data_IF_916693252780
#
_entry.id   IF_916693252780
#
_cell.length_a   1.000
_cell.length_b   1.000
_cell.length_c   1.000
_cell.angle_alpha   90.00
_cell.angle_beta   90.00
_cell.angle_gamma   90.00
#
_symmetry.space_group_name_H-M   'P 1'
#
loop_
_entity.id
_entity.type
_entity.pdbx_description
1 polymer ?
#
# COMPACT_ATOMS: atom_id res chain seq x y z
N UNK A 1 13.08 -10.15 44.69
CA UNK A 1 14.00 -11.56 44.31
C UNK A 1 14.00 -12.41 43.10
N UNK A 2 14.55 -13.60 42.87
CA UNK A 2 14.16 -14.18 41.83
C UNK A 2 14.94 -15.41 41.82
N UNK A 3 14.12 -16.64 41.90
CA UNK A 3 14.57 -17.72 42.52
C UNK A 3 13.79 -18.99 41.06
N UNK A 4 14.42 -19.67 40.71
CA UNK A 4 14.22 -21.18 38.94
C UNK A 4 12.80 -21.45 39.51
N UNK A 5 12.78 -21.47 38.24
CA UNK A 5 11.34 -23.38 37.91
C UNK A 5 11.86 -23.80 36.99
N UNK A 6 11.98 -25.32 37.37
CA UNK A 6 12.31 -26.51 36.87
C UNK A 6 12.56 -26.82 35.28
N UNK A 7 13.70 -27.25 34.45
CA UNK A 7 13.85 -27.61 33.28
C UNK A 7 14.04 -29.01 33.04
N UNK A 8 13.00 -29.56 33.69
CA UNK A 8 12.98 -31.30 33.75
C UNK A 8 11.33 -32.26 33.14
N UNK A 9 11.22 -31.48 31.89
CA UNK A 9 10.57 -32.12 31.14
C UNK A 9 10.36 -31.85 29.31
N UNK A 10 11.28 -31.70 29.12
CA UNK A 10 11.39 -30.97 27.31
C UNK A 10 12.02 -32.16 26.68
N UNK A 11 11.53 -33.72 26.12
CA UNK A 11 11.57 -34.11 24.74
C UNK A 11 12.03 -33.81 23.60
N UNK A 12 12.73 -34.18 22.59
CA UNK A 12 13.03 -33.35 21.47
C UNK A 12 12.16 -34.42 20.46
N UNK A 13 11.52 -34.11 19.23
CA UNK A 13 10.98 -34.96 18.40
C UNK A 13 12.26 -35.61 17.74
N UNK A 14 11.88 -37.20 17.49
CA UNK A 14 12.38 -37.46 16.41
C UNK A 14 12.79 -37.55 15.21
N UNK A 15 12.82 -36.99 14.27
CA UNK A 15 13.38 -37.13 13.12
C UNK A 15 12.77 -38.30 11.95
N UNK A 16 11.55 -38.66 11.31
CA UNK A 16 11.40 -39.93 10.10
C UNK A 16 12.35 -39.57 9.48
N UNK A 17 13.20 -40.74 8.83
CA UNK A 17 13.97 -40.80 7.27
C UNK A 17 13.27 -40.71 5.96
N UNK A 18 12.06 -41.63 6.26
CA UNK A 18 11.52 -42.38 5.00
C UNK A 18 10.76 -41.26 4.04
N UNK A 19 11.01 -40.35 3.56
CA UNK A 19 10.10 -39.81 2.75
C UNK A 19 10.82 -38.96 1.49
N UNK A 20 11.66 -38.80 1.61
CA UNK A 20 12.75 -38.34 0.14
C UNK A 20 13.75 -39.60 0.14
N UNK A 21 13.74 -39.97 -1.44
CA UNK A 21 14.85 -40.92 -1.92
C UNK A 21 15.95 -39.84 -2.44
N UNK A 22 17.06 -39.72 -1.84
CA UNK A 22 18.17 -39.08 -2.55
C UNK A 22 18.46 -39.51 -4.35
N UNK A 23 18.72 -38.61 -5.27
CA UNK A 23 18.96 -38.95 -6.49
C UNK A 23 21.06 -38.82 -6.57
N UNK A 24 21.18 -39.62 -6.70
CA UNK A 24 22.79 -39.68 -6.72
C UNK A 24 23.28 -39.71 -8.51
N UNK A 25 23.53 -38.16 -8.82
CA UNK A 25 24.45 -38.04 -9.88
C UNK A 25 26.14 -38.29 -9.96
N UNK A 26 25.95 -39.13 -10.49
CA UNK A 26 27.55 -40.23 -11.04
C UNK A 26 28.12 -39.72 -11.74
N UNK A 27 28.61 -39.02 -11.63
CA UNK A 27 29.20 -38.12 -13.48
C UNK A 27 30.65 -38.41 -13.63
N UNK A 28 30.91 -39.85 -14.53
CA UNK A 28 31.67 -40.46 -14.55
C UNK A 28 32.02 -39.75 -16.71
N UNK A 29 32.93 -39.57 -16.94
CA UNK A 29 33.33 -39.50 -18.48
C UNK A 29 32.73 -38.29 -19.46
N UNK A 30 33.64 -37.42 -19.32
CA UNK A 30 34.16 -37.09 -21.30
C UNK A 30 35.26 -35.85 -20.99
N UNK A 31 36.05 -36.39 -22.03
CA UNK A 31 36.98 -35.32 -21.91
C UNK A 31 37.60 -33.79 -22.44
N UNK A 32 39.06 -33.67 -22.02
CA UNK A 32 39.55 -32.36 -22.35
C UNK A 32 39.36 -32.38 -23.77
N UNK A 33 39.76 -30.95 -24.34
CA UNK A 33 40.55 -30.63 -25.62
C UNK A 33 41.15 -29.04 -25.68
N UNK A 34 42.05 -29.12 -26.26
CA UNK A 34 43.24 -27.90 -25.82
C UNK A 34 43.51 -26.96 -26.98
N UNK A 35 44.53 -26.46 -26.70
CA UNK A 35 45.48 -25.90 -27.91
C UNK A 35 44.75 -24.53 -28.19
N UNK A 36 45.83 -23.47 -28.52
CA UNK A 36 47.09 -23.10 -28.20
C UNK A 36 47.73 -21.58 -27.25
N UNK A 37 48.48 -21.39 -27.50
CA UNK A 37 49.52 -19.80 -26.79
C UNK A 37 50.19 -19.40 -27.19
N UNK A 38 51.07 -18.45 -27.22
CA UNK A 38 52.03 -17.91 -27.10
C UNK A 38 51.79 -15.86 -28.26
N UNK A 39 52.35 -15.02 -28.09
CA UNK A 39 53.77 -14.65 -27.24
C UNK A 39 54.11 -13.13 -27.26
N UNK A 40 54.54 -12.80 -26.13
CA UNK A 40 54.73 -11.11 -25.97
C UNK A 40 56.32 -11.38 -26.56
N UNK A 41 57.07 -10.48 -26.83
CA UNK A 41 58.09 -9.95 -25.73
C UNK A 41 58.30 -8.31 -25.61
N UNK A 42 58.61 -7.99 -24.63
CA UNK A 42 60.09 -6.59 -24.14
C UNK A 42 59.38 -5.27 -25.41
N UNK A 43 59.61 -3.89 -24.78
CA UNK A 43 60.54 -3.39 -23.02
C UNK A 43 60.17 -1.88 -23.28
N UNK A 44 61.11 -1.62 -21.81
CA UNK A 44 61.07 -0.43 -21.48
C UNK A 44 62.19 0.49 -21.71
N UNK A 45 62.71 1.77 -20.99
CA UNK A 45 61.82 2.69 -20.89
C UNK A 45 62.79 4.15 -22.11
N UNK A 46 62.43 5.42 -21.77
CA UNK A 46 62.99 6.54 -21.46
C UNK A 46 62.41 7.81 -21.24
N UNK A 47 62.65 8.90 -21.16
CA UNK A 47 61.43 9.62 -19.63
C UNK A 47 61.83 11.21 -20.76
N UNK A 48 61.11 12.49 -19.96
CA UNK A 48 61.47 13.89 -20.11
C UNK A 48 61.26 14.60 -20.98
N UNK A 49 60.35 15.88 -20.86
CA UNK A 49 60.20 17.30 -21.73
C UNK A 49 59.59 17.69 -22.53
N UNK A 50 58.55 18.78 -22.25
CA UNK A 50 58.10 19.90 -22.97
C UNK A 50 57.33 19.55 -23.93
N UNK A 51 55.75 20.41 -23.39
CA UNK A 51 55.16 21.71 -24.29
C UNK A 51 54.40 21.55 -25.11
N UNK A 52 53.33 21.23 -26.11
CA UNK A 52 52.44 22.41 -26.47
C UNK A 52 51.18 21.91 -26.62
N UNK A 53 50.42 23.07 -26.94
CA UNK A 53 48.84 22.69 -26.77
C UNK A 53 48.29 22.07 -28.53
N UNK A 54 47.59 21.48 -28.90
CA UNK A 54 47.05 20.74 -29.79
C UNK A 54 45.20 20.15 -29.40
N UNK A 55 44.51 20.43 -30.30
CA UNK A 55 43.01 19.61 -29.80
C UNK A 55 43.29 18.21 -30.44
N UNK A 56 42.74 17.52 -29.59
CA UNK A 56 42.22 15.98 -30.35
C UNK A 56 40.67 15.82 -28.72
N UNK A 57 39.87 15.06 -29.76
CA UNK A 57 38.75 14.01 -29.53
C UNK A 57 38.79 13.75 -28.39
N UNK A 58 37.74 13.75 -26.95
CA UNK A 58 37.21 13.34 -26.15
C UNK A 58 37.23 11.46 -26.30
N UNK A 59 37.92 10.36 -25.82
CA UNK A 59 38.18 9.10 -25.87
C UNK A 59 37.18 8.89 -23.84
N UNK A 60 36.01 7.99 -24.06
CA UNK A 60 35.73 7.20 -23.37
C UNK A 60 36.26 6.75 -22.47
N UNK A 61 36.25 7.03 -20.55
CA UNK A 61 36.79 6.08 -20.03
C UNK A 61 37.11 4.93 -20.07
N UNK A 62 37.53 4.07 -20.27
CA UNK A 62 37.78 2.24 -20.16
C UNK A 62 37.17 1.69 -18.44
N UNK A 63 36.60 0.77 -18.73
CA UNK A 63 35.95 0.03 -17.55
C UNK A 63 36.63 0.42 -16.32
N UNK A 64 36.31 1.28 -15.71
CA UNK A 64 36.60 1.26 -13.98
C UNK A 64 36.83 -0.46 -12.91
N UNK A 65 37.73 -0.66 -12.73
CA UNK A 65 38.01 -1.96 -11.94
C UNK A 65 37.15 -1.80 -10.59
N UNK A 66 36.94 -2.83 -10.21
CA UNK A 66 36.41 -2.73 -9.00
C UNK A 66 36.88 -2.41 -7.68
N UNK A 67 38.57 -2.66 -7.40
CA UNK A 67 39.37 -1.47 -6.83
C UNK A 67 38.90 0.12 -7.36
N UNK A 68 39.37 0.64 -8.09
CA UNK A 68 39.00 1.86 -8.37
C UNK A 68 37.29 1.90 -7.86
N UNK A 69 36.57 1.81 -8.33
CA UNK A 69 35.44 1.57 -7.72
C UNK A 69 34.84 1.70 -6.25
N UNK A 70 35.65 0.64 -5.78
CA UNK A 70 35.76 0.80 -4.17
C UNK A 70 35.99 2.59 -3.77
N UNK A 71 37.20 2.84 -4.17
CA UNK A 71 37.96 3.71 -3.62
C UNK A 71 37.62 5.03 -3.83
N UNK A 72 36.64 5.33 -5.39
CA UNK A 72 35.86 6.43 -5.25
C UNK A 72 34.47 6.47 -4.79
N UNK A 73 33.95 5.10 -4.35
CA UNK A 73 33.04 5.11 -3.05
C UNK A 73 33.22 5.65 -1.71
N UNK A 74 34.47 4.88 -1.44
CA UNK A 74 35.10 4.67 0.25
C UNK A 74 35.37 6.52 0.23
N UNK A 75 35.59 7.32 -0.46
CA UNK A 75 35.84 8.76 -0.51
C UNK A 75 34.83 9.25 0.10
N UNK A 76 33.71 9.24 -0.90
CA UNK A 76 32.28 9.59 -0.43
C UNK A 76 31.64 8.63 0.87
N UNK A 77 31.94 7.52 1.34
CA UNK A 77 31.13 7.02 2.54
C UNK A 77 32.50 6.45 3.38
N UNK A 78 33.25 7.10 4.22
CA UNK A 78 34.71 6.24 4.70
C UNK A 78 33.56 5.62 5.85
N UNK A 79 32.57 5.98 6.72
CA UNK A 79 31.92 5.09 7.83
C UNK A 79 31.18 3.66 7.19
N UNK A 80 31.29 3.80 6.21
CA UNK A 80 30.39 2.56 5.59
C UNK A 80 31.03 0.96 4.77
N UNK A 81 30.38 0.43 5.13
CA UNK A 81 30.60 -1.04 4.42
C UNK A 81 29.82 -0.97 3.28
N UNK A 82 30.73 -1.35 2.10
CA UNK A 82 30.42 -1.54 0.94
C UNK A 82 30.13 -2.70 0.41
N UNK A 83 29.30 -3.18 -0.14
CA UNK A 83 28.69 -4.24 -0.73
C UNK A 83 28.47 -4.12 -2.16
N UNK A 84 29.59 -4.54 -3.21
CA UNK A 84 29.30 -4.43 -4.67
C UNK A 84 28.12 -5.51 -5.02
N UNK A 85 27.54 -5.88 -6.13
CA UNK A 85 27.07 -6.75 -6.55
C UNK A 85 27.85 -7.48 -7.71
N UNK A 86 27.80 -8.91 -7.68
CA UNK A 86 28.86 -8.56 -9.21
C UNK A 86 28.09 -10.26 -9.56
N UNK A 87 27.21 -10.13 -10.49
CA UNK A 87 25.83 -11.33 -10.92
C UNK A 87 25.17 -11.54 -9.26
N UNK A 88 25.63 -12.89 -9.52
CA UNK A 88 24.42 -13.58 -8.21
C UNK A 88 25.17 -13.63 -6.62
N UNK A 89 26.58 -12.86 -6.48
CA UNK A 89 27.19 -12.98 -5.48
C UNK A 89 27.54 -11.09 -5.17
N UNK A 90 26.99 -10.84 -3.58
CA UNK A 90 27.48 -9.67 -3.06
C UNK A 90 29.23 -10.12 -2.59
N UNK A 91 30.20 -8.47 -3.24
CA UNK A 91 31.50 -8.64 -2.62
C UNK A 91 32.02 -7.42 -2.20
N UNK A 92 32.77 -7.26 -0.90
CA UNK A 92 33.52 -6.35 -0.29
C UNK A 92 34.95 -6.85 -0.04
N UNK A 93 35.95 -5.57 -0.16
CA UNK A 93 36.91 -5.43 -0.66
C UNK A 93 37.66 -4.91 1.12
N UNK A 94 39.05 -4.91 0.78
CA UNK A 94 39.63 -4.72 2.00
C UNK A 94 39.62 -4.73 3.45
N UNK A 95 39.64 -2.88 4.25
CA UNK A 95 39.48 -3.31 5.50
C UNK A 95 37.89 -3.38 5.78
N UNK A 96 36.97 -3.30 5.07
CA UNK A 96 35.28 -3.57 5.52
C UNK A 96 35.67 -5.26 5.09
N UNK A 97 36.44 -5.82 4.57
CA UNK A 97 36.36 -7.36 4.59
C UNK A 97 36.74 -7.85 5.44
N UNK A 98 37.83 -7.56 5.78
CA UNK A 98 37.35 -7.99 7.78
C UNK A 98 37.01 -7.82 8.64
N UNK A 99 36.54 -6.31 8.77
CA UNK A 99 34.99 -6.51 9.89
C UNK A 99 33.95 -7.29 9.35
N UNK A 100 33.28 -7.82 8.15
CA UNK A 100 32.59 -8.51 7.83
C UNK A 100 32.46 -10.17 7.89
N UNK A 101 34.01 -9.86 7.65
CA UNK A 101 34.67 -11.54 7.93
C UNK A 101 34.25 -11.73 9.40
N UNK A 102 34.79 -11.06 10.61
CA UNK A 102 34.66 -10.86 11.76
C UNK A 102 33.24 -10.98 12.31
N UNK A 103 32.05 -10.08 11.85
CA UNK A 103 30.88 -10.51 11.82
C UNK A 103 30.35 -11.43 11.64
N UNK A 104 30.30 -11.97 10.46
CA UNK A 104 29.65 -13.01 10.22
C UNK A 104 30.54 -14.54 10.29
N UNK A 105 31.80 -14.61 10.48
CA UNK A 105 32.19 -15.81 10.56
C UNK A 105 32.80 -16.24 9.66
N UNK A 106 33.06 -15.44 8.38
CA UNK A 106 33.20 -15.63 7.19
C UNK A 106 34.32 -15.79 6.73
N UNK A 107 35.33 -16.84 6.49
CA UNK A 107 36.56 -16.69 5.68
C UNK A 107 37.09 -16.18 4.94
N UNK A 108 37.53 -14.77 4.96
CA UNK A 108 38.19 -13.96 4.20
C UNK A 108 39.18 -14.71 3.37
N UNK A 109 39.26 -13.97 1.56
CA UNK A 109 40.03 -14.72 0.22
C UNK A 109 40.92 -14.00 -0.25
N UNK A 110 42.06 -13.99 -0.32
CA UNK A 110 42.78 -13.66 -1.19
C UNK A 110 42.79 -13.33 -2.60
N UNK A 111 42.02 -12.75 -3.70
CA UNK A 111 42.40 -12.94 -5.30
C UNK A 111 43.06 -13.02 -6.19
N UNK A 112 43.60 -14.16 -6.38
CA UNK A 112 45.23 -14.09 -7.21
C UNK A 112 45.40 -13.58 -8.58
N UNK A 113 44.78 -12.58 -8.40
CA UNK A 113 44.89 -11.21 -10.33
C UNK A 113 45.06 -9.97 -9.20
N UNK A 114 44.80 -9.87 -8.26
CA UNK A 114 44.90 -8.12 -7.59
C UNK A 114 46.12 -8.22 -7.08
N UNK A 115 46.93 -6.98 -7.01
CA UNK A 115 48.17 -6.43 -6.27
C UNK A 115 47.57 -6.50 -5.21
N UNK A 116 49.40 -6.81 -4.10
CA UNK A 116 49.28 -6.83 -2.64
C UNK A 116 48.39 -6.61 -2.12
N UNK A 117 47.88 -7.37 -0.59
CA UNK A 117 47.17 -6.90 0.32
C UNK A 117 45.95 -6.53 0.53
N UNK A 118 45.23 -6.73 -1.00
CA UNK A 118 43.41 -7.15 -1.16
C UNK A 118 42.49 -8.38 -0.70
N UNK A 119 41.94 -8.26 0.56
CA UNK A 119 41.61 -9.04 1.16
C UNK A 119 39.94 -9.43 0.38
N UNK A 120 39.18 -9.76 0.18
CA UNK A 120 37.76 -10.22 -0.42
C UNK A 120 36.78 -10.64 0.96
N UNK A 121 36.05 -10.51 0.87
CA UNK A 121 34.50 -11.38 1.18
C UNK A 121 33.02 -11.41 0.36
N UNK A 122 32.74 -12.37 -0.10
CA UNK A 122 31.72 -12.87 -0.82
C UNK A 122 30.96 -13.72 -0.61
N UNK A 123 29.62 -13.66 -0.07
CA UNK A 123 28.65 -14.39 -0.07
C UNK A 123 26.99 -13.96 -1.35
N UNK A 124 26.36 -14.93 -1.20
CA UNK A 124 25.48 -15.33 -2.26
C UNK A 124 24.11 -14.34 -2.15
N UNK A 125 23.80 -13.76 -3.37
CA UNK A 125 22.77 -12.65 -2.98
C UNK A 125 21.82 -12.97 -2.08
N UNK A 126 21.26 -14.37 -2.40
CA UNK A 126 20.10 -14.38 -1.38
C UNK A 126 20.49 -14.91 -0.09
N UNK A 127 22.18 -14.58 0.50
CA UNK A 127 21.85 -14.61 1.77
C UNK A 127 21.96 -12.80 2.30
N UNK A 128 21.95 -11.92 1.84
CA UNK A 128 21.43 -10.43 2.17
C UNK A 128 20.72 -10.31 3.05
N UNK A 129 19.58 -11.11 2.82
CA UNK A 129 18.77 -10.73 4.48
C UNK A 129 18.68 -11.63 5.14
N UNK A 130 19.43 -12.59 5.47
CA UNK A 130 20.21 -13.36 6.95
C UNK A 130 21.10 -12.56 7.45
N UNK A 131 22.25 -12.08 5.88
CA UNK A 131 23.74 -11.15 6.83
C UNK A 131 23.15 -9.86 7.11
N UNK A 132 22.55 -9.02 6.19
CA UNK A 132 22.16 -7.36 6.70
C UNK A 132 21.82 -6.91 7.68
N UNK A 133 20.92 -8.07 8.37
CA UNK A 133 20.08 -7.69 10.20
C UNK A 133 21.35 -7.93 10.95
N UNK A 134 22.64 -8.58 10.63
CA UNK A 134 23.30 -8.79 11.52
C UNK A 134 24.69 -7.79 11.99
N UNK A 135 25.20 -7.96 10.19
CA UNK A 135 25.80 -6.17 9.84
C UNK A 135 25.27 -5.19 10.83
N UNK A 136 23.86 -4.89 10.72
CA UNK A 136 23.69 -3.63 11.45
C UNK A 136 23.12 -4.06 13.32
N UNK A 137 23.23 -5.12 13.67
CA UNK A 137 22.68 -5.36 15.03
C UNK A 137 24.56 -5.14 15.53
N UNK A 138 25.25 -5.48 14.48
CA UNK A 138 26.76 -4.95 15.20
C UNK A 138 27.23 -3.53 14.95
N UNK A 139 26.65 -2.86 15.15
CA UNK A 139 26.43 -1.09 14.51
C UNK A 139 27.09 -0.79 13.52
N UNK A 140 27.57 -1.55 12.11
CA UNK A 140 27.93 -1.14 10.95
C UNK A 140 27.01 -0.97 9.95
N UNK A 141 27.34 0.54 9.23
CA UNK A 141 26.77 1.53 8.95
C UNK A 141 26.90 0.02 7.45
N UNK A 142 25.74 -0.29 6.14
CA UNK A 142 25.86 -1.04 5.07
C UNK A 142 25.49 0.07 3.68
N UNK A 143 26.43 -0.32 2.84
CA UNK A 143 25.87 0.81 1.57
C UNK A 143 25.51 -0.36 0.49
N UNK A 144 24.93 -0.60 -0.75
CA UNK A 144 24.79 -1.52 -1.76
C UNK A 144 24.93 -0.84 -2.70
N UNK A 145 25.60 -1.30 -3.63
CA UNK A 145 26.17 -0.69 -5.18
C UNK A 145 26.02 -2.09 -6.07
N UNK A 146 24.63 -1.87 -6.66
CA UNK A 146 24.04 -2.54 -7.78
C UNK A 146 24.32 -1.95 -9.11
N UNK A 147 24.90 -2.82 -10.18
CA UNK A 147 25.20 -2.64 -11.33
C UNK A 147 23.90 -2.62 -12.23
N UNK A 148 23.23 -0.87 -12.63
CA UNK A 148 22.11 -1.41 -13.78
C UNK A 148 22.53 -1.79 -14.91
N UNK A 149 22.49 -3.48 -15.20
CA UNK A 149 22.61 -3.24 -16.19
C UNK A 149 21.11 -3.54 -17.02
N UNK A 150 21.43 -3.04 -18.52
CA UNK A 150 19.91 -3.02 -18.93
C UNK A 150 19.31 -3.91 -19.85
N UNK A 151 19.24 -5.31 -19.19
CA UNK A 151 18.29 -6.51 -20.26
C UNK A 151 17.40 -6.03 -20.97
N UNK A 152 17.49 -5.58 -22.50
CA UNK A 152 16.35 -5.74 -23.25
C UNK A 152 15.84 -7.30 -23.89
N UNK A 153 14.70 -7.18 -24.32
CA UNK A 153 13.74 -8.30 -24.52
C UNK A 153 13.90 -8.11 -26.12
N UNK A 154 14.62 -9.61 -26.39
CA UNK A 154 14.64 -9.31 -27.88
C UNK A 154 13.41 -10.18 -28.37
N UNK A 155 12.22 -9.74 -29.16
CA UNK A 155 11.54 -10.54 -30.16
C UNK A 155 10.99 -9.98 -31.41
N UNK A 156 10.67 -11.00 -32.55
CA UNK A 156 11.15 -11.31 -33.73
C UNK A 156 10.41 -10.56 -34.49
N UNK A 157 10.96 -10.09 -35.27
CA UNK A 157 10.18 -9.65 -36.85
C UNK A 157 10.03 -10.78 -38.15
N UNK A 158 8.63 -10.18 -38.55
CA UNK A 158 7.96 -10.43 -39.71
C UNK A 158 7.29 -9.95 -40.46
N UNK A 159 7.29 -9.43 -42.07
CA UNK A 159 6.62 -8.71 -42.75
C UNK A 159 5.70 -9.55 -43.61
N UNK A 160 5.03 -8.66 -44.16
CA UNK A 160 4.65 -8.10 -45.27
C UNK A 160 3.78 -6.83 -45.50
N UNK A 161 4.03 -5.85 -46.46
CA UNK A 161 3.52 -4.72 -47.61
C UNK A 161 1.91 -5.49 -47.74
N UNK A 162 1.69 -3.55 -48.23
CA UNK A 162 1.06 -3.10 -49.15
C UNK A 162 1.15 -1.87 -48.93
N UNK A 163 1.68 -0.65 -49.25
CA UNK A 163 1.41 0.19 -51.08
C UNK A 163 0.00 0.22 -50.73
N UNK A 164 -0.61 1.49 -51.60
CA UNK A 164 0.59 2.62 -52.82
C UNK A 164 1.09 3.65 -51.72
N UNK A 165 2.05 4.28 -52.31
CA UNK A 165 2.45 5.75 -52.47
C UNK A 165 2.08 6.58 -53.66
N UNK A 166 1.71 7.78 -54.33
CA UNK A 166 2.41 9.02 -54.20
C UNK A 166 2.49 10.54 -54.15
N UNK A 167 1.79 11.03 -53.48
CA UNK A 167 1.92 12.63 -54.23
C UNK A 167 2.67 13.30 -52.63
N UNK A 168 4.29 13.97 -53.50
CA UNK A 168 4.70 14.44 -51.86
C UNK A 168 5.67 16.01 -52.79
N UNK A 169 6.10 16.61 -51.94
CA UNK A 169 6.81 18.01 -52.16
C UNK A 169 5.74 19.33 -52.55
N UNK A 170 6.23 20.54 -52.12
CA UNK A 170 7.78 20.72 -51.09
C UNK A 170 7.30 22.52 -51.17
N UNK A 171 8.16 23.15 -50.23
CA UNK A 171 8.79 24.09 -48.73
C UNK A 171 8.55 25.13 -48.78
N UNK A 172 9.38 25.73 -47.90
CA UNK A 172 10.03 24.95 -46.37
C UNK A 172 8.75 26.22 -45.09
N UNK A 173 8.57 25.55 -43.97
CA UNK A 173 9.24 25.16 -43.14
C UNK A 173 10.28 25.93 -42.43
N UNK A 174 10.29 25.89 -40.87
CA UNK A 174 11.28 25.47 -40.03
C UNK A 174 10.64 26.38 -38.45
N UNK A 175 10.79 25.49 -37.26
CA UNK A 175 11.75 24.04 -37.12
C UNK A 175 10.88 23.89 -35.57
N UNK A 176 10.80 22.57 -35.68
CA UNK A 176 11.09 22.19 -34.04
C UNK A 176 12.78 20.83 -33.83
N UNK A 177 13.21 21.41 -33.23
CA UNK A 177 14.03 20.55 -32.87
C UNK A 177 13.75 19.29 -31.32
N UNK A 178 13.92 18.39 -32.06
CA UNK A 178 14.08 17.42 -30.74
C UNK A 178 15.31 17.33 -30.20
N UNK A 179 15.50 17.27 -28.93
CA UNK A 179 16.90 16.83 -28.12
C UNK A 179 16.45 15.89 -26.98
N UNK A 180 17.78 15.00 -26.85
CA UNK A 180 17.73 13.53 -26.39
C UNK A 180 16.79 13.57 -24.96
N UNK A 181 16.39 12.82 -24.42
CA UNK A 181 16.71 12.25 -23.08
C UNK A 181 17.90 12.06 -22.11
N UNK A 182 18.40 13.05 -21.50
CA UNK A 182 18.99 13.16 -20.45
C UNK A 182 18.08 12.57 -19.17
N UNK A 183 19.27 11.91 -18.34
CA UNK A 183 18.54 11.55 -16.72
C UNK A 183 18.62 13.17 -16.32
N UNK A 184 17.36 14.00 -16.41
CA UNK A 184 17.52 15.18 -15.27
C UNK A 184 17.11 14.84 -13.99
N UNK A 185 17.57 14.91 -13.28
CA UNK A 185 17.23 14.95 -11.50
C UNK A 185 16.30 16.01 -11.31
N UNK A 186 14.95 14.89 -10.73
CA UNK A 186 13.69 15.84 -10.75
C UNK A 186 13.38 16.67 -10.22
N UNK A 187 13.42 17.75 -10.68
CA UNK A 187 13.00 19.32 -10.27
C UNK A 187 11.89 19.05 -9.40
N UNK A 188 11.24 20.06 -8.46
CA UNK A 188 10.32 19.62 -7.68
C UNK A 188 9.12 20.40 -8.59
N UNK A 189 8.62 19.68 -9.30
CA UNK A 189 7.21 19.91 -9.47
C UNK A 189 6.28 21.05 -8.91
N UNK A 190 6.21 22.04 -9.28
CA UNK A 190 4.94 22.85 -8.62
C UNK A 190 3.55 22.00 -8.30
N UNK A 191 3.16 22.33 -6.96
CA UNK A 191 1.93 21.30 -6.50
C UNK A 191 0.87 21.31 -7.67
N UNK A 192 0.54 20.69 -8.06
CA UNK A 192 -1.14 20.37 -8.84
C UNK A 192 -2.28 21.28 -7.98
N UNK A 193 -2.15 20.98 -6.29
CA UNK A 193 -3.19 21.26 -5.15
C UNK A 193 -2.72 21.67 -4.06
N UNK A 194 -2.76 22.39 -3.30
CA UNK A 194 -2.44 22.42 -1.97
C UNK A 194 -3.59 22.41 -0.83
N UNK A 195 -3.12 20.98 0.05
CA UNK A 195 -5.09 20.74 0.81
C UNK A 195 -5.15 21.83 1.96
N UNK A 196 -6.45 21.38 2.69
CA UNK A 196 -6.58 22.26 3.70
C UNK A 196 -5.83 22.42 4.61
N UNK A 197 -4.94 20.91 4.79
CA UNK A 197 -4.03 20.74 6.15
C UNK A 197 -2.82 20.93 5.51
N UNK A 198 -2.48 21.39 4.47
CA UNK A 198 -1.19 22.28 4.07
C UNK A 198 -0.64 20.67 3.28
N UNK A 199 -1.20 19.83 2.98
CA UNK A 199 -0.64 18.81 2.10
C UNK A 199 -0.03 18.93 0.50
N UNK A 200 0.83 18.71 0.05
CA UNK A 200 0.93 19.19 -1.19
C UNK A 200 0.90 18.09 -2.00
N UNK A 201 -0.09 17.86 -3.38
CA UNK A 201 -0.69 16.77 -4.34
C UNK A 201 0.41 17.30 -5.21
N UNK A 202 1.31 16.37 -5.53
CA UNK A 202 2.40 16.82 -6.52
C UNK A 202 2.33 16.40 -7.60
N UNK A 203 1.55 15.23 -8.20
CA UNK A 203 1.40 14.14 -8.93
C UNK A 203 -0.06 13.53 -8.77
N UNK A 204 -1.18 13.75 -9.63
CA UNK A 204 -2.50 13.00 -9.69
C UNK A 204 -2.46 12.15 -11.32
N UNK A 205 -2.93 10.78 -11.08
CA UNK A 205 -3.22 10.37 -12.68
C UNK A 205 -4.42 9.53 -13.15
N UNK A 206 -4.99 8.44 -13.88
CA UNK A 206 -6.02 7.81 -14.06
C UNK A 206 -4.70 6.89 -14.97
N UNK A 207 -4.77 5.25 -14.55
CA UNK A 207 -4.23 4.38 -15.40
C UNK A 207 -4.77 3.35 -15.21
N UNK A 208 -4.93 2.36 -16.39
CA UNK A 208 -5.08 0.92 -16.75
C UNK A 208 -4.87 0.05 -15.79
N UNK A 209 -5.06 -0.83 -15.69
CA UNK A 209 -4.54 -2.17 -15.11
C UNK A 209 -3.94 -3.30 -16.08
N UNK A 210 -2.77 -3.57 -15.56
CA UNK A 210 -2.11 -4.63 -16.70
C UNK A 210 -2.74 -6.06 -16.46
N UNK A 211 -3.88 -6.33 -16.03
CA UNK A 211 -4.60 -7.50 -15.70
C UNK A 211 -5.84 -7.48 -16.68
N UNK A 212 -6.86 -6.91 -16.09
CA UNK A 212 -7.90 -6.78 -16.65
C UNK A 212 -8.30 -4.93 -17.78
N UNK A 213 -7.77 -4.81 -19.00
CA UNK A 213 -8.07 -3.97 -19.82
C UNK A 213 -9.17 -2.61 -19.04
N UNK A 214 -10.40 -3.46 -18.80
CA UNK A 214 -11.58 -2.74 -18.39
C UNK A 214 -11.54 -1.53 -16.66
N UNK A 215 -10.48 -2.05 -15.94
CA UNK A 215 -10.15 -1.69 -14.54
C UNK A 215 -9.34 -0.71 -14.97
N UNK A 216 -9.95 0.62 -14.93
CA UNK A 216 -8.89 2.04 -14.22
C UNK A 216 -8.78 2.48 -12.94
N UNK A 217 -7.94 2.47 -12.47
CA UNK A 217 -7.75 3.14 -11.35
C UNK A 217 -6.68 4.31 -11.32
N UNK A 218 -7.38 5.63 -10.22
CA UNK A 218 -6.85 6.66 -9.74
C UNK A 218 -5.66 6.41 -8.82
N UNK A 219 -5.01 7.13 -8.77
CA UNK A 219 -4.03 7.49 -7.56
C UNK A 219 -2.92 8.45 -7.62
N UNK A 220 -2.80 9.11 -6.83
CA UNK A 220 -2.31 10.73 -6.74
C UNK A 220 -1.07 10.42 -5.62
N UNK A 221 -0.27 11.43 -5.44
CA UNK A 221 0.73 11.26 -4.88
C UNK A 221 0.67 12.64 -3.76
N UNK A 222 0.78 12.28 -2.50
CA UNK A 222 0.91 13.85 -1.36
C UNK A 222 1.85 13.66 -0.80
N UNK A 223 2.29 15.06 -0.71
CA UNK A 223 3.79 14.83 0.04
C UNK A 223 4.27 14.02 -0.74
N UNK A 224 4.63 14.24 -2.04
CA UNK A 224 5.21 12.79 -2.24
C UNK A 224 5.39 11.18 -2.22
N UNK A 225 4.23 11.00 -1.41
CA UNK A 225 3.85 9.63 -1.12
C UNK A 225 2.91 8.97 -1.69
N UNK A 226 3.06 8.29 -3.08
CA UNK A 226 2.00 7.82 -3.20
C UNK A 226 0.86 7.33 -2.37
N UNK A 227 -0.69 6.88 -2.75
CA UNK A 227 -1.48 6.67 -2.38
C UNK A 227 -1.83 5.31 -3.26
N UNK A 228 -3.06 4.40 -1.91
CA UNK A 228 -2.98 3.40 -2.52
C UNK A 228 -4.36 3.90 -3.46
N UNK A 229 -4.24 2.88 -4.49
CA UNK A 229 -5.21 2.93 -6.22
C UNK A 229 -6.91 2.76 -5.86
N UNK A 230 -7.32 3.35 -6.07
CA UNK A 230 -8.66 3.16 -6.18
C UNK A 230 -9.67 3.32 -7.95
N UNK A 231 -10.16 2.39 -7.90
CA UNK A 231 -10.83 1.77 -9.28
C UNK A 231 -11.96 3.00 -9.76
N UNK A 232 -11.97 3.45 -10.95
CA UNK A 232 -12.51 4.43 -11.33
C UNK A 232 -14.28 3.59 -11.68
N UNK A 233 -15.15 5.04 -11.26
CA UNK A 233 -16.48 4.62 -12.26
C UNK A 233 -16.23 4.87 -13.97
N UNK A 234 -17.14 4.63 -14.80
CA UNK A 234 -17.44 4.65 -15.90
C UNK A 234 -17.34 6.18 -16.32
N UNK A 235 -17.98 7.34 -16.29
CA UNK A 235 -18.51 8.30 -16.22
C UNK A 235 -17.13 8.82 -16.06
N UNK A 236 -16.31 8.32 -14.62
CA UNK A 236 -14.91 9.37 -14.39
C UNK A 236 -13.99 8.75 -15.15
N UNK A 237 -13.91 7.90 -16.17
CA UNK A 237 -13.24 7.33 -17.48
C UNK A 237 -13.12 7.94 -18.35
N UNK A 238 -14.24 8.32 -18.58
CA UNK A 238 -15.14 9.27 -20.12
C UNK A 238 -14.57 10.59 -19.79
N UNK A 239 -14.54 11.01 -18.51
CA UNK A 239 -14.12 12.63 -18.16
C UNK A 239 -12.74 12.37 -18.48
N UNK A 240 -11.97 12.01 -17.75
CA UNK A 240 -10.85 11.68 -17.95
C UNK A 240 -10.04 11.44 -19.22
N UNK A 241 -10.66 10.64 -19.94
CA UNK A 241 -10.01 10.53 -21.21
C UNK A 241 -10.32 12.17 -22.40
N UNK A 242 -11.70 12.51 -21.92
CA UNK A 242 -11.80 13.85 -22.47
C UNK A 242 -11.55 15.38 -22.27
N UNK A 243 -10.02 15.01 -20.71
CA UNK A 243 -9.59 16.10 -19.82
C UNK A 243 -10.63 17.10 -19.30
N UNK A 244 -11.73 16.43 -19.35
CA UNK A 244 -12.97 17.31 -18.11
C UNK A 244 -13.01 16.90 -17.25
N UNK A 245 -12.00 16.39 -16.32
CA UNK A 245 -12.27 15.31 -15.03
C UNK A 245 -10.85 16.37 -14.32
N UNK A 246 -11.23 17.05 -13.31
CA UNK A 246 -9.92 18.06 -12.77
C UNK A 246 -9.77 17.32 -11.40
N UNK A 247 -8.31 17.71 -10.96
CA UNK A 247 -7.41 16.61 -9.79
C UNK A 247 -8.40 16.86 -8.75
N UNK A 248 -9.07 18.12 -8.16
CA UNK A 248 -9.71 18.47 -7.26
C UNK A 248 -11.08 17.58 -7.46
N UNK A 249 -12.01 17.67 -7.80
CA UNK A 249 -13.14 16.83 -8.11
C UNK A 249 -12.63 15.48 -8.05
N UNK A 250 -11.75 14.75 -8.86
CA UNK A 250 -11.11 13.33 -8.45
C UNK A 250 -10.79 12.81 -7.18
N UNK A 251 -9.83 14.10 -6.67
CA UNK A 251 -9.33 13.77 -5.39
C UNK A 251 -10.78 13.54 -4.20
N UNK A 252 -11.68 14.91 -4.28
CA UNK A 252 -12.60 15.17 -3.48
C UNK A 252 -13.42 13.17 -3.80
N UNK A 253 -13.87 12.80 -4.41
CA UNK A 253 -14.40 11.41 -4.66
C UNK A 253 -13.69 10.30 -4.39
N UNK A 254 -12.38 10.15 -4.85
CA UNK A 254 -11.73 8.76 -4.38
C UNK A 254 -11.07 9.23 -2.98
N UNK A 255 -10.44 9.99 -2.33
CA UNK A 255 -9.77 10.53 -1.08
C UNK A 255 -10.25 12.01 -0.24
N UNK A 256 -11.43 11.35 -0.23
CA UNK A 256 -12.12 12.69 0.72
C UNK A 256 -11.37 12.82 2.12
N UNK A 257 -11.17 11.86 2.69
CA UNK A 257 -10.18 11.98 3.93
C UNK A 257 -8.68 12.13 3.74
N UNK A 258 -8.50 12.72 2.74
CA UNK A 258 -6.95 13.56 2.53
C UNK A 258 -7.02 14.72 2.33
N UNK A 259 -8.39 15.32 1.96
CA UNK A 259 -8.37 16.56 2.12
C UNK A 259 -9.12 17.09 3.55
N UNK A 260 -10.36 16.43 3.94
CA UNK A 260 -10.60 16.89 5.27
C UNK A 260 -9.85 17.39 6.43
N UNK A 261 -10.31 18.29 7.11
CA UNK A 261 -9.11 18.71 8.13
C UNK A 261 -8.96 16.98 9.12
N UNK A 262 -7.64 17.70 9.78
CA UNK A 262 -7.16 16.52 10.77
C UNK A 262 -7.59 17.15 11.85
N UNK A 263 -8.23 16.37 13.21
CA UNK A 263 -8.48 16.62 13.98
C UNK A 263 -6.97 16.69 15.15
N UNK A 264 -6.97 17.83 16.07
CA UNK A 264 -5.73 18.19 16.97
C UNK A 264 -5.48 16.83 17.86
N UNK A 265 -4.01 16.69 18.00
CA UNK A 265 -4.07 15.97 18.79
C UNK A 265 -4.06 15.81 20.32
N UNK A 266 -4.52 16.90 20.30
CA UNK A 266 -5.25 17.17 21.72
C UNK A 266 -7.06 17.04 21.44
N UNK A 267 -7.82 16.93 20.75
CA UNK A 267 -8.76 16.62 20.54
C UNK A 267 -8.85 15.26 20.20
N UNK A 268 -8.04 14.71 19.43
CA UNK A 268 -7.97 12.95 19.63
C UNK A 268 -7.26 12.48 20.64
N UNK A 269 -7.01 13.12 21.81
CA UNK A 269 -7.00 12.07 23.07
C UNK A 269 -8.31 12.65 24.27
N UNK A 270 -8.34 13.74 24.32
CA UNK A 270 -9.70 14.30 25.21
C UNK A 270 -10.78 13.40 24.24
N UNK A 271 -11.34 13.42 23.76
CA UNK A 271 -12.06 12.63 22.64
C UNK A 271 -12.15 10.77 22.80
N UNK A 272 -11.82 10.27 24.01
CA UNK A 272 -11.89 9.25 24.40
C UNK A 272 -13.09 8.74 25.44
N UNK A 273 -13.49 10.07 25.20
CA UNK A 273 -15.31 10.01 25.86
C UNK A 273 -16.14 9.43 25.23
N UNK A 274 -17.15 8.72 25.13
CA UNK A 274 -18.22 8.59 24.48
C UNK A 274 -19.33 9.49 24.84
N UNK A 275 -20.19 10.16 24.17
CA UNK A 275 -21.41 11.03 23.97
C UNK A 275 -22.34 11.19 25.26
N UNK A 276 -22.10 9.88 25.94
CA UNK A 276 -23.38 10.00 27.21
C UNK A 276 -22.24 9.59 28.82
N UNK A 277 -21.09 10.19 28.13
CA UNK A 277 -19.92 10.18 29.48
C UNK A 277 -19.13 8.70 29.60
N UNK A 278 -19.60 7.74 29.05
CA UNK A 278 -18.60 6.64 29.23
C UNK A 278 -17.20 7.00 28.77
N UNK A 279 -15.97 6.29 29.00
CA UNK A 279 -14.95 6.20 28.77
C UNK A 279 -14.41 5.23 28.11
N UNK A 280 -13.79 5.12 27.02
CA UNK A 280 -13.37 3.97 26.34
C UNK A 280 -11.72 3.77 26.70
N UNK A 281 -11.79 2.55 27.49
CA UNK A 281 -10.57 1.89 28.62
C UNK A 281 -9.36 1.51 27.03
N UNK A 282 -10.23 1.01 26.10
CA UNK A 282 -8.90 0.21 25.11
C UNK A 282 -10.03 0.54 23.58
N UNK A 283 -9.15 1.48 22.84
CA UNK A 283 -9.55 0.50 21.24
C UNK A 283 -8.68 0.51 20.32
N UNK A 284 -8.20 -0.19 20.23
CA UNK A 284 -7.51 -0.87 18.88
C UNK A 284 -8.06 -1.23 17.36
N UNK A 285 -7.45 -0.93 16.42
CA UNK A 285 -7.59 -1.14 15.03
C UNK A 285 -6.73 -2.29 14.79
N UNK A 286 -6.95 -3.81 14.52
CA UNK A 286 -5.58 -4.56 13.70
C UNK A 286 -6.19 -5.61 12.61
N UNK A 287 -5.40 -6.11 11.74
CA UNK A 287 -6.02 -7.04 10.36
C UNK A 287 -5.99 -8.66 10.91
N UNK A 288 -7.22 -9.07 10.44
CA UNK A 288 -7.14 -10.27 11.03
C UNK A 288 -6.56 -11.25 10.17
N UNK A 289 -5.94 -12.43 11.18
CA UNK A 289 -5.26 -13.57 10.68
C UNK A 289 -5.25 -14.82 10.59
N UNK A 290 -6.42 -15.03 11.38
CA UNK A 290 -7.35 -16.51 11.54
C UNK A 290 -7.96 -16.76 10.07
N UNK A 291 -7.36 -17.39 9.45
CA UNK A 291 -8.03 -18.14 8.11
C UNK A 291 -9.11 -18.75 8.06
N UNK A 292 -10.10 -18.95 9.01
CA UNK A 292 -10.87 -19.69 9.41
C UNK A 292 -12.01 -18.82 9.21
N UNK A 293 -11.70 -17.84 9.31
CA UNK A 293 -13.01 -16.56 9.46
C UNK A 293 -13.26 -16.06 7.76
N UNK A 294 -14.47 -15.95 7.73
CA UNK A 294 -15.14 -14.55 6.49
C UNK A 294 -14.62 -13.93 6.72
N UNK A 295 -13.77 -12.71 7.79
CA UNK A 295 -13.51 -11.59 7.79
C UNK A 295 -11.79 -11.75 7.80
N UNK A 296 -11.16 -13.13 7.65
CA UNK A 296 -9.45 -12.72 7.27
C UNK A 296 -9.27 -11.93 5.94
N UNK A 297 -8.02 -11.40 6.53
CA UNK A 297 -7.18 -9.95 5.87
C UNK A 297 -8.00 -8.75 6.11
N UNK A 298 -9.34 -8.86 6.61
CA UNK A 298 -10.02 -7.27 6.97
C UNK A 298 -9.55 -6.66 7.92
N UNK A 299 -9.49 -5.72 7.77
CA UNK A 299 -9.25 -4.38 9.41
C UNK A 299 -10.13 -4.50 9.99
N UNK A 300 -10.19 -5.02 11.51
CA UNK A 300 -11.42 -4.80 12.72
C UNK A 300 -11.28 -3.40 13.65
N UNK A 301 -12.28 -2.85 14.10
CA UNK A 301 -11.68 -2.07 14.96
C UNK A 301 -12.44 -3.08 16.16
N UNK A 302 -11.43 -2.94 17.21
CA UNK A 302 -11.71 -3.41 18.84
C UNK A 302 -11.93 -2.55 19.65
N UNK A 303 -13.04 -2.23 20.22
CA UNK A 303 -13.76 -1.18 21.07
C UNK A 303 -13.78 -2.31 22.42
N UNK A 304 -13.35 -1.47 24.15
CA UNK A 304 -13.59 -1.47 25.19
C UNK A 304 -14.04 -0.84 25.82
N UNK A 305 -15.39 -0.86 26.67
CA UNK A 305 -16.10 0.36 27.17
C UNK A 305 -16.19 -0.27 28.76
N UNK A 306 -16.03 -0.24 29.58
CA UNK A 306 -16.15 -1.10 30.86
C UNK A 306 -16.07 -2.59 30.69
N UNK A 307 -17.26 -2.99 30.96
CA UNK A 307 -17.07 -4.96 30.91
C UNK A 307 -17.32 -5.16 29.20
N UNK A 308 -17.70 -4.18 28.28
CA UNK A 308 -18.66 -4.28 27.35
C UNK A 308 -17.45 -4.73 26.43
N UNK A 309 -17.19 -5.91 25.57
CA UNK A 309 -16.10 -5.66 24.54
C UNK A 309 -16.64 -5.98 23.45
N UNK A 310 -16.17 -5.66 22.65
CA UNK A 310 -16.80 -6.09 21.04
C UNK A 310 -15.69 -5.58 20.20
N UNK A 311 -15.84 -6.21 18.77
CA UNK A 311 -15.07 -5.91 17.20
C UNK A 311 -16.32 -6.02 16.50
N UNK A 312 -16.07 -5.40 15.11
CA UNK A 312 -16.48 -5.17 13.80
C UNK A 312 -15.35 -4.82 13.00
N UNK A 313 -15.57 -6.02 11.67
CA UNK A 313 -14.48 -5.47 10.41
C UNK A 313 -15.14 -4.01 10.39
N UNK A 314 -13.99 -3.03 9.96
CA UNK A 314 -14.16 -1.83 9.58
C UNK A 314 -14.08 -1.95 8.22
N UNK A 315 -15.03 -0.32 7.51
CA UNK A 315 -15.64 0.20 6.33
C UNK A 315 -14.13 0.61 5.73
N UNK A 316 -13.66 0.74 4.40
CA UNK A 316 -12.86 1.32 3.86
C UNK A 316 -12.50 2.66 3.84
N UNK A 317 -13.92 3.32 4.66
CA UNK A 317 -14.05 4.36 4.74
C UNK A 317 -13.37 4.81 6.36
N UNK A 318 -13.54 3.78 6.67
CA UNK A 318 -13.38 3.78 8.63
C UNK A 318 -11.59 3.84 8.95
N UNK A 319 -11.22 3.23 7.74
CA UNK A 319 -9.85 2.98 7.99
C UNK A 319 -9.22 3.75 7.39
N UNK A 320 -9.82 4.83 6.23
CA UNK A 320 -8.94 5.90 6.08
C UNK A 320 -9.27 7.18 6.76
N UNK A 321 -10.06 7.11 7.55
CA UNK A 321 -10.42 8.38 8.49
C UNK A 321 -10.02 7.70 9.50
N UNK A 322 -9.23 7.18 10.43
CA UNK A 322 -8.75 6.05 11.30
C UNK A 322 -7.09 6.95 10.83
N UNK A 323 -6.63 6.12 9.99
CA UNK A 323 -5.49 6.50 9.84
C UNK A 323 -4.88 7.91 9.34
N UNK A 324 -5.85 8.05 8.86
CA UNK A 324 -5.58 9.61 8.28
C UNK A 324 -5.82 11.03 9.28
N UNK A 325 -6.41 10.36 10.69
CA UNK A 325 -6.91 11.50 12.12
C UNK A 325 -7.67 12.40 11.38
N UNK A 326 -8.94 11.78 10.72
CA UNK A 326 -9.80 12.90 10.41
C UNK A 326 -10.86 12.42 11.42
N UNK A 327 -11.09 12.02 11.94
CA UNK A 327 -12.26 11.25 13.34
C UNK A 327 -11.59 11.27 14.52
N UNK A 328 -12.04 10.77 15.31
CA UNK A 328 -12.04 10.87 16.59
C UNK A 328 -11.41 9.26 17.14
N UNK A 329 -11.62 8.73 18.35
CA UNK A 329 -11.32 7.61 19.06
C UNK A 329 -13.38 7.29 19.25
N UNK A 330 -13.93 8.25 19.78
CA UNK A 330 -14.96 8.47 20.59
C UNK A 330 -16.14 8.24 18.80
N UNK A 331 -16.02 9.41 18.31
CA UNK A 331 -16.88 9.10 16.67
C UNK A 331 -16.47 7.97 16.03
N UNK A 332 -15.20 7.26 16.10
CA UNK A 332 -15.22 6.15 15.20
C UNK A 332 -16.24 4.84 16.30
N UNK A 333 -16.25 4.80 17.52
CA UNK A 333 -16.52 3.71 18.02
C UNK A 333 -18.05 4.31 18.40
N UNK A 334 -18.67 5.36 18.19
CA UNK A 334 -19.94 5.62 18.53
C UNK A 334 -20.50 5.13 17.10
N UNK A 335 -19.79 5.50 15.71
CA UNK A 335 -20.37 5.06 14.51
C UNK A 335 -20.57 3.59 14.16
N UNK A 336 -19.68 2.70 14.90
CA UNK A 336 -19.34 1.26 14.34
C UNK A 336 -19.79 0.75 15.62
N UNK A 337 -20.30 1.20 16.93
CA UNK A 337 -20.59 0.41 18.44
C UNK A 337 -21.78 0.99 18.44
N UNK A 338 -22.36 2.38 17.98
CA UNK A 338 -23.32 3.43 19.71
C UNK A 338 -24.24 2.63 19.52
N UNK A 339 -25.13 1.63 18.96
CA UNK A 339 -26.19 0.50 18.92
C UNK A 339 -26.15 -0.53 19.58
N UNK A 340 -25.16 -1.07 20.04
CA UNK A 340 -24.43 -2.20 20.78
C UNK A 340 -24.09 -1.63 22.22
N UNK A 341 -23.66 -0.17 22.35
CA UNK A 341 -23.72 0.77 23.57
C UNK A 341 -24.99 1.13 23.94
N UNK A 342 -26.00 1.52 22.85
CA UNK A 342 -27.50 1.64 22.93
C UNK A 342 -27.63 3.40 23.27
N UNK A 343 -26.29 4.07 22.61
CA UNK A 343 -26.13 5.72 22.84
C UNK A 343 -27.22 6.12 21.57
N UNK A 344 -27.55 7.74 22.24
CA UNK A 344 -28.91 8.32 21.45
C UNK A 344 -28.35 9.06 20.57
N UNK A 345 -26.99 9.18 19.90
CA UNK A 345 -25.70 9.81 18.72
C UNK A 345 -26.08 9.04 17.83
N UNK A 346 -26.02 7.14 17.72
CA UNK A 346 -26.48 6.20 16.97
C UNK A 346 -28.00 6.84 16.22
N UNK A 347 -28.63 6.26 17.07
CA UNK A 347 -29.74 7.10 16.65
C UNK A 347 -30.91 8.04 16.26
N UNK A 348 -29.94 9.47 16.63
CA UNK A 348 -30.09 10.44 15.88
C UNK A 348 -29.91 10.76 14.11
N UNK A 349 -29.02 10.07 13.59
CA UNK A 349 -29.19 9.63 12.08
C UNK A 349 -30.35 9.62 11.28
N UNK A 350 -31.26 8.80 12.51
CA UNK A 350 -32.28 8.30 11.50
C UNK A 350 -33.82 9.20 11.57
N UNK A 351 -33.94 10.04 10.97
CA UNK A 351 -34.89 10.87 11.04
C UNK A 351 -35.98 10.90 10.15
N UNK A 352 -37.87 10.39 10.33
CA UNK A 352 -38.37 9.78 9.76
C UNK A 352 -38.59 11.13 9.00
N UNK A 353 -39.47 11.28 7.73
CA UNK A 353 -39.54 11.75 6.72
C UNK A 353 -40.97 12.15 7.59
N UNK A 354 -41.46 13.75 7.58
CA UNK A 354 -42.17 14.68 8.32
C UNK A 354 -43.91 14.41 7.74
N UNK A 355 -44.24 13.08 7.25
CA UNK A 355 -45.66 12.85 6.59
C UNK A 355 -46.05 11.59 7.80
N UNK A 356 -45.72 11.24 8.50
CA UNK A 356 -45.95 10.09 8.91
C UNK A 356 -45.84 10.46 10.61
N UNK A 357 -47.06 10.20 11.28
CA UNK A 357 -47.12 10.65 12.86
C UNK A 357 -46.50 9.53 13.53
N UNK A 358 -46.47 9.22 15.00
CA UNK A 358 -45.96 8.89 16.06
C UNK A 358 -46.63 8.00 16.12
N UNK A 359 -48.16 8.22 15.94
CA UNK A 359 -49.22 7.56 16.61
C UNK A 359 -49.51 6.21 15.79
N UNK A 360 -48.97 6.64 14.28
CA UNK A 360 -49.12 5.95 12.89
C UNK A 360 -47.94 4.17 13.10
N UNK A 361 -47.05 4.50 14.80
CA UNK A 361 -45.71 3.45 14.09
C UNK A 361 -46.29 2.30 15.66
N UNK A 362 -46.35 1.42 15.10
CA UNK A 362 -46.51 0.00 16.27
C UNK A 362 -45.60 -0.69 15.98
N UNK A 363 -45.11 -0.82 17.18
CA UNK A 363 -43.78 -2.02 17.78
C UNK A 363 -44.43 -2.94 18.84
N UNK A 364 -44.47 -3.83 18.35
CA UNK A 364 -45.21 -5.18 18.96
C UNK A 364 -44.53 -6.36 18.72
N UNK A 365 -44.87 -7.08 19.91
CA UNK A 365 -43.98 -7.99 19.33
C UNK A 365 -45.33 -9.47 19.04
N UNK A 366 -44.12 -10.64 18.02
CA UNK A 366 -45.06 -11.23 17.50
C UNK A 366 -45.30 -12.51 18.30
N UNK A 367 -46.70 -12.79 18.29
CA UNK A 367 -47.21 -14.14 18.80
C UNK A 367 -46.37 -16.04 18.33
N UNK A 368 -45.93 -15.46 16.82
CA UNK A 368 -45.67 -17.00 16.32
C UNK A 368 -44.15 -17.24 16.59
N UNK A 369 -43.01 -16.13 16.20
CA UNK A 369 -41.89 -16.36 16.16
C UNK A 369 -40.91 -15.13 17.67
N UNK A 370 -41.79 -15.09 18.38
CA UNK A 370 -41.58 -14.25 19.94
C UNK A 370 -40.75 -12.75 19.79
N UNK A 371 -40.44 -12.48 18.59
CA UNK A 371 -39.52 -11.03 17.92
C UNK A 371 -40.49 -9.86 18.40
N UNK A 372 -39.89 -8.78 18.73
CA UNK A 372 -40.71 -7.86 18.70
C UNK A 372 -40.23 -7.39 17.06
N UNK A 373 -41.39 -6.40 16.57
CA UNK A 373 -41.46 -6.24 14.44
C UNK A 373 -42.38 -4.76 14.94
N UNK A 374 -41.62 -3.68 14.08
CA UNK A 374 -42.22 -2.31 14.01
C UNK A 374 -42.86 -2.19 12.66
N UNK A 375 -43.90 -1.62 12.42
CA UNK A 375 -44.48 -1.24 11.45
C UNK A 375 -45.14 0.07 11.28
N UNK A 376 -45.20 0.79 10.57
CA UNK A 376 -45.93 2.00 10.37
C UNK A 376 -47.34 2.04 9.42
N UNK A 377 -48.39 3.14 9.90
CA UNK A 377 -49.45 3.60 8.97
C UNK A 377 -49.03 4.66 7.73
N UNK A 378 -48.88 4.20 6.51
CA UNK A 378 -48.72 5.31 5.51
C UNK A 378 -49.99 6.10 5.26
N UNK A 379 -50.89 7.02 5.47
CA UNK A 379 -51.70 7.47 5.32
C UNK A 379 -52.99 6.35 4.88
N UNK A 380 -54.03 6.96 3.89
CA UNK A 380 -54.44 5.98 3.14
C UNK A 380 -54.28 4.74 2.52
N UNK A 381 -52.89 5.01 2.29
CA UNK A 381 -52.04 3.88 1.85
C UNK A 381 -52.11 2.71 2.24
N UNK A 382 -52.40 2.71 3.12
CA UNK A 382 -52.42 0.97 4.26
C UNK A 382 -50.90 0.90 5.05
N UNK A 383 -50.37 -0.01 5.25
CA UNK A 383 -49.33 -0.45 6.81
C UNK A 383 -48.11 -0.93 5.93
N UNK A 384 -47.19 -0.45 6.37
CA UNK A 384 -45.88 -1.29 5.99
C UNK A 384 -45.70 -2.38 6.49
N UNK A 385 -45.02 -3.73 5.81
CA UNK A 385 -44.73 -5.01 6.46
C UNK A 385 -44.29 -4.70 7.93
N UNK A 386 -44.12 -5.85 8.63
CA UNK A 386 -44.01 -6.08 9.77
C UNK A 386 -42.57 -6.63 10.01
N UNK A 387 -41.38 -5.50 10.10
CA UNK A 387 -39.73 -5.78 10.12
C UNK A 387 -39.65 -6.23 11.68
N UNK A 388 -38.64 -6.94 11.54
CA UNK A 388 -37.95 -7.23 12.82
C UNK A 388 -37.21 -6.42 13.73
N UNK A 389 -37.20 -5.99 14.69
CA UNK A 389 -36.34 -5.20 15.10
C UNK A 389 -34.67 -6.42 15.87
N UNK A 390 -33.59 -5.32 15.85
CA UNK A 390 -32.47 -6.03 16.78
C UNK A 390 -32.81 -6.08 18.19
N UNK A 391 -31.99 -7.10 18.87
CA UNK A 391 -31.78 -6.95 20.35
C UNK A 391 -31.91 -5.76 20.63
N UNK A 392 -30.06 -5.17 20.52
CA UNK A 392 -29.65 -3.58 20.33
C UNK A 392 -31.11 -2.77 20.17
N UNK A 393 -31.38 -2.69 19.27
CA UNK A 393 -32.66 -1.66 19.15
C UNK A 393 -33.87 -1.91 20.24
N UNK A 394 -34.45 -3.21 20.48
CA UNK A 394 -35.07 -3.56 21.40
C UNK A 394 -34.96 -3.04 22.98
N UNK A 395 -33.70 -3.23 23.19
CA UNK A 395 -33.10 -2.58 24.60
C UNK A 395 -32.77 -1.02 24.25
N UNK A 396 -32.16 -0.65 23.35
CA UNK A 396 -32.23 0.81 23.41
C UNK A 396 -33.60 1.34 23.53
N UNK A 397 -35.46 1.13 22.70
CA UNK A 397 -36.64 1.53 22.89
C UNK A 397 -36.58 1.27 24.08
N UNK A 398 -36.77 0.26 24.80
CA UNK A 398 -37.85 -0.47 25.95
C UNK A 398 -36.42 -0.34 27.31
N UNK A 399 -35.65 -0.40 27.38
CA UNK A 399 -35.17 -0.34 28.40
C UNK A 399 -34.07 0.99 28.86
N UNK A 400 -32.84 1.19 28.31
CA UNK A 400 -32.36 2.41 28.19
C UNK A 400 -32.78 3.12 27.49
N UNK A 401 -34.02 3.80 26.46
CA UNK A 401 -34.90 4.86 26.01
C UNK A 401 -34.34 5.87 25.23
N UNK A 402 -33.11 5.75 24.60
CA UNK A 402 -31.70 5.75 23.78
C UNK A 402 -32.18 5.82 22.44
N UNK A 403 -33.17 5.35 22.01
CA UNK A 403 -33.97 5.55 20.78
C UNK A 403 -35.30 5.56 20.72
N UNK A 404 -35.84 6.33 20.00
CA UNK A 404 -37.59 6.75 19.88
C UNK A 404 -38.01 5.27 18.74
N UNK A 405 -39.38 5.40 18.86
CA UNK A 405 -40.25 4.92 17.54
C UNK A 405 -40.28 5.05 16.47
N UNK A 406 -39.80 6.75 16.04
CA UNK A 406 -39.55 7.20 14.63
C UNK A 406 -38.31 6.71 14.49
N UNK A 407 -37.25 6.76 14.87
CA UNK A 407 -35.68 6.68 14.38
C UNK A 407 -35.67 4.86 14.32
N UNK A 408 -36.14 4.54 15.61
CA UNK A 408 -36.51 2.72 14.53
C UNK A 408 -37.06 2.92 13.63
N UNK A 409 -38.47 3.59 13.23
CA UNK A 409 -38.91 3.29 11.59
C UNK A 409 -38.52 4.20 10.66
N UNK A 410 -37.69 5.06 11.07
CA UNK A 410 -36.74 5.30 10.01
C UNK A 410 -35.53 4.90 9.43
N UNK A 411 -35.41 3.65 10.60
CA UNK A 411 -33.73 2.69 10.73
C UNK A 411 -34.12 1.70 9.61
N UNK A 412 -35.78 1.01 10.25
CA UNK A 412 -36.09 -0.29 9.02
C UNK A 412 -37.56 0.04 8.22
N UNK A 413 -38.12 1.31 8.18
CA UNK A 413 -39.25 1.29 6.91
C UNK A 413 -39.09 1.90 6.13
N UNK A 414 -37.75 3.01 6.12
CA UNK A 414 -38.15 4.48 5.39
C UNK A 414 -37.57 3.71 3.74
N UNK A 415 -37.72 2.39 3.07
CA UNK A 415 -37.76 2.45 2.15
C UNK A 415 -39.12 1.81 1.84
N UNK A 416 -39.83 1.03 2.53
CA UNK A 416 -41.12 0.95 2.12
C UNK A 416 -42.07 1.89 2.72
N UNK A 417 -42.00 3.15 3.47
CA UNK A 417 -42.78 4.34 3.37
C UNK A 417 -42.58 5.03 2.30
N UNK A 418 -41.18 4.87 1.73
CA UNK A 418 -40.90 5.89 0.37
C UNK A 418 -41.38 5.30 -0.91
N UNK A 419 -41.83 3.63 -1.15
CA UNK A 419 -42.25 3.01 -1.70
C UNK A 419 -43.91 3.80 -1.61
N UNK A 420 -44.70 3.36 -0.85
CA UNK A 420 -46.06 3.82 -0.55
C UNK A 420 -46.34 5.12 -0.55
N UNK A 421 -45.36 5.89 -0.27
CA UNK A 421 -45.55 7.73 -0.60
C UNK A 421 -45.14 8.04 -1.60
N UNK A 422 -44.32 7.35 -2.69
CA UNK A 422 -44.06 7.70 -3.85
C UNK A 422 -45.19 7.12 -4.85
N UNK A 423 -45.96 5.77 -4.49
CA UNK A 423 -47.59 5.66 -5.09
C UNK A 423 -48.48 6.75 -4.97
N UNK A 424 -48.63 7.82 -3.93
CA UNK A 424 -49.57 8.63 -3.85
C UNK A 424 -49.09 9.66 -4.81
N UNK A 425 -47.87 10.54 -4.91
CA UNK A 425 -47.26 10.99 -6.31
C UNK A 425 -47.85 10.74 -7.66
N UNK A 426 -47.48 9.49 -7.81
CA UNK A 426 -47.64 8.75 -9.22
C UNK A 426 -49.65 8.93 -9.12
N UNK A 427 -50.66 8.56 -8.31
CA UNK A 427 -51.38 8.54 -8.28
C UNK A 427 -52.02 9.87 -8.44
N UNK A 428 -51.69 10.97 -7.45
CA UNK A 428 -51.82 12.20 -7.58
C UNK A 428 -51.90 13.08 -9.09
N UNK A 429 -51.05 12.34 -9.74
CA UNK A 429 -50.24 12.94 -10.81
C UNK A 429 -50.75 12.51 -11.97
N UNK A 430 -51.33 11.20 -12.28
CA UNK A 430 -52.37 10.72 -12.79
C UNK A 430 -53.56 10.57 -13.07
N UNK A 431 -54.25 11.25 -12.38
CA UNK A 431 -55.59 11.91 -11.86
C UNK A 431 -55.66 13.52 -12.38
N UNK A 432 -54.35 14.22 -12.92
CA UNK A 432 -54.26 15.30 -13.24
C UNK A 432 -54.31 15.73 -14.64
N UNK A 433 -54.53 14.99 -15.75
CA UNK A 433 -54.60 14.94 -17.28
C UNK A 433 -55.78 14.80 -17.74
#
# INVERSE_FOLDING_TARGET
MAVLGDTHKFTPNKWKSDIYPLIDNNMASKKKEEVQQQATPKEEPKAQTEKKAAKKTAKLPKLKTLAELYENMKEKHPDAVLLFRTGDFYTILNADASKVADTLGVKATKPAKAGDGSLQVTFPHHALDTNLPKLIRAGLRVAIVDSLEKKQSVEKSVSEKAETKVQEKKEDVKAVEKTATAKQEHQPREPQMVTVNGDKVSHAHAFQSKVNPADWFYVAQLNGKQLNPMKLDTADIAAYQKREAKVEDMMQKYYPTKLAPKVSAEEYKAANILSDGRVIDKMTVYKEKDEQRADYGKYKLYAQVGDQRMSVPMTKADQSAFFDRVTTPAALVEKNFGERLHLASAYAVYQLPANIKVEDIRVAKDNMDGKWKISAAVGENGRTDKKAISFDDGFSLFQAKTATREQLAAKYLSEDIKVLSGQKQAISNGLKM
#
